data_IF_754783358143
#
_entry.id   IF_754783358143
#
_cell.length_a   1.000
_cell.length_b   1.000
_cell.length_c   1.000
_cell.angle_alpha   90.00
_cell.angle_beta   90.00
_cell.angle_gamma   90.00
#
_symmetry.space_group_name_H-M   'P 1'
#
loop_
_entity.id
_entity.type
_entity.pdbx_description
1 polymer ?
#
# COMPACT_ATOMS: atom_id res chain seq x y z
N UNK A 1 0.97 -5.22 6.56
CA UNK A 1 0.45 -4.13 7.06
C UNK A 1 -0.39 -3.22 6.24
N UNK A 2 -1.69 -2.49 6.34
CA UNK A 2 -2.45 -1.73 5.65
C UNK A 2 -2.91 -0.34 6.24
N UNK A 3 -2.66 0.78 5.00
CA UNK A 3 -2.90 2.13 5.16
C UNK A 3 -3.93 3.06 4.74
N UNK A 4 -4.67 3.50 5.67
CA UNK A 4 -5.89 3.93 5.35
C UNK A 4 -5.99 5.56 3.91
N UNK A 5 -6.68 5.74 3.42
CA UNK A 5 -7.35 6.54 2.63
C UNK A 5 -7.07 8.47 3.63
N UNK A 6 -7.48 9.15 3.07
CA UNK A 6 -7.34 10.84 3.90
C UNK A 6 -8.03 10.83 4.60
N UNK A 7 -8.05 10.90 5.80
CA UNK A 7 -8.67 11.42 7.23
C UNK A 7 -9.80 12.57 7.02
N UNK A 8 -9.61 13.31 6.01
CA UNK A 8 -10.01 14.66 5.95
C UNK A 8 -11.40 14.31 5.28
N UNK A 9 -11.35 12.86 4.48
CA UNK A 9 -12.21 12.57 3.50
C UNK A 9 -13.18 11.12 4.43
N UNK A 10 -12.98 11.00 5.33
CA UNK A 10 -13.36 9.90 6.24
C UNK A 10 -12.97 8.66 6.47
N UNK A 11 -11.58 8.58 6.19
CA UNK A 11 -10.39 7.57 5.88
C UNK A 11 -10.36 7.47 7.28
N UNK A 12 -10.42 5.84 7.43
CA UNK A 12 -9.82 5.18 8.58
C UNK A 12 -9.80 3.77 8.54
N UNK A 13 -9.20 2.90 9.32
CA UNK A 13 -8.94 1.50 9.15
C UNK A 13 -10.11 0.90 8.88
N UNK A 14 -11.36 1.34 9.28
CA UNK A 14 -12.79 0.41 9.43
C UNK A 14 -13.13 0.41 7.77
N UNK A 15 -13.01 1.55 7.21
CA UNK A 15 -13.47 1.87 5.42
C UNK A 15 -13.31 0.58 4.84
N UNK A 16 -14.75 0.33 3.95
CA UNK A 16 -15.25 -1.20 3.50
C UNK A 16 -14.22 -1.82 2.16
N UNK A 17 -13.70 -0.79 1.83
CA UNK A 17 -12.37 -1.27 0.86
C UNK A 17 -11.38 -1.78 2.13
N UNK A 18 -10.77 -1.64 3.06
CA UNK A 18 -9.68 -1.55 4.35
C UNK A 18 -10.02 -2.84 4.88
N UNK A 19 -11.51 -2.89 5.13
CA UNK A 19 -12.09 -4.22 5.85
C UNK A 19 -12.20 -5.51 4.69
N UNK A 20 -12.32 -5.14 3.57
CA UNK A 20 -12.21 -6.18 2.92
C UNK A 20 -11.04 -6.81 2.57
N UNK A 21 -9.49 -6.14 2.09
CA UNK A 21 -8.55 -6.15 1.89
C UNK A 21 -7.92 -7.09 3.01
N UNK A 22 -7.83 -6.43 3.94
CA UNK A 22 -7.97 -7.33 5.42
C UNK A 22 -8.08 -8.43 6.01
N UNK A 23 -9.79 -8.80 5.29
CA UNK A 23 -10.35 -10.28 5.73
C UNK A 23 -9.67 -10.64 4.81
N UNK A 24 -9.64 -10.62 3.67
CA UNK A 24 -9.09 -11.40 2.68
C UNK A 24 -7.66 -12.26 2.99
N UNK A 25 -6.88 -11.00 3.42
CA UNK A 25 -5.48 -11.59 3.54
C UNK A 25 -5.41 -12.19 4.90
N UNK A 26 -6.39 -12.45 6.11
CA UNK A 26 -6.27 -12.86 7.24
C UNK A 26 -7.03 -14.35 6.87
N UNK A 27 -7.87 -14.08 6.08
CA UNK A 27 -8.25 -15.85 5.63
C UNK A 27 -7.38 -16.64 4.94
N UNK A 28 -6.35 -15.64 4.51
CA UNK A 28 -5.10 -16.36 3.72
C UNK A 28 -4.04 -16.98 4.57
N UNK A 29 -4.17 -16.67 5.65
CA UNK A 29 -2.79 -16.73 7.41
C UNK A 29 -2.03 -15.70 7.10
N UNK A 30 -2.35 -14.31 6.28
CA UNK A 30 -1.01 -13.51 6.89
C UNK A 30 -1.63 -12.73 8.39
N UNK A 31 -0.67 -12.37 8.65
CA UNK A 31 -0.45 -11.83 10.36
C UNK A 31 -1.34 -9.99 9.62
N UNK A 32 -2.04 -9.31 9.91
CA UNK A 32 -2.36 -8.06 9.54
C UNK A 32 -2.65 -7.30 10.38
N UNK A 33 -1.60 -6.03 9.74
CA UNK A 33 -1.89 -4.79 11.11
C UNK A 33 -2.89 -4.16 10.12
N UNK A 34 -3.76 -3.14 10.49
CA UNK A 34 -4.61 -2.59 10.44
C UNK A 34 -4.03 -1.37 11.61
N UNK A 35 -4.20 0.40 11.18
CA UNK A 35 -4.10 0.77 12.32
C UNK A 35 -4.79 2.53 11.68
N UNK A 36 -4.86 3.26 12.74
CA UNK A 36 -5.53 4.84 12.23
C UNK A 36 -4.06 5.70 11.98
N UNK A 37 -4.37 6.48 11.33
CA UNK A 37 -3.18 7.34 10.94
C UNK A 37 -2.90 8.44 12.15
N UNK A 38 -2.15 9.10 12.88
CA UNK A 38 -2.45 10.83 13.58
C UNK A 38 -3.60 11.28 13.04
N UNK A 39 -4.30 11.75 14.73
CA UNK A 39 -5.35 12.69 14.91
C UNK A 39 -6.41 11.71 14.36
N UNK A 40 -6.88 10.73 14.01
CA UNK A 40 -7.76 9.67 13.36
C UNK A 40 -8.27 8.74 14.98
N UNK A 41 -9.21 9.15 14.93
CA UNK A 41 -10.56 8.21 15.88
C UNK A 41 -9.80 8.48 17.62
N UNK A 42 -9.00 7.57 17.85
CA UNK A 42 -8.07 7.12 18.77
C UNK A 42 -6.67 7.74 19.19
N UNK A 43 -6.52 7.83 18.28
CA UNK A 43 -4.72 7.80 17.28
C UNK A 43 -4.30 9.15 18.21
N UNK A 44 -3.35 9.40 19.14
CA UNK A 44 -2.76 10.56 19.07
C UNK A 44 -2.09 11.71 18.05
N UNK A 45 -1.98 12.86 18.54
CA UNK A 45 -1.16 13.53 17.41
C UNK A 45 -2.48 14.59 16.42
N UNK A 46 -2.00 14.92 15.30
CA UNK A 46 -2.82 15.85 14.15
C UNK A 46 -2.28 15.46 12.78
N UNK A 47 -3.24 15.26 12.08
CA UNK A 47 -3.44 15.37 10.75
C UNK A 47 -2.19 15.79 10.27
N UNK A 48 -1.01 15.63 9.18
CA UNK A 48 0.46 16.10 8.94
C UNK A 48 0.25 16.21 7.54
N UNK A 49 -0.98 16.20 6.85
CA UNK A 49 -0.13 15.95 4.95
C UNK A 49 0.18 15.33 4.51
N UNK A 50 0.81 13.69 4.93
CA UNK A 50 1.67 12.65 5.13
C UNK A 50 3.12 12.66 5.34
N UNK A 51 3.27 14.00 6.04
CA UNK A 51 4.64 14.20 6.31
C UNK A 51 4.71 13.34 7.49
N UNK A 52 3.76 13.41 8.41
CA UNK A 52 4.44 12.67 9.74
C UNK A 52 3.68 11.24 9.49
N UNK A 53 2.73 11.27 8.85
CA UNK A 53 2.17 9.83 8.49
C UNK A 53 3.04 8.77 8.03
N UNK A 54 4.23 8.97 7.58
CA UNK A 54 5.50 8.33 6.51
C UNK A 54 5.95 8.00 8.13
N UNK A 55 6.34 8.20 9.02
CA UNK A 55 6.40 8.09 10.05
C UNK A 55 5.42 6.99 11.47
N UNK A 56 3.88 7.09 11.08
CA UNK A 56 3.28 6.19 11.66
C UNK A 56 3.23 5.10 10.71
N UNK A 57 3.49 5.01 9.31
CA UNK A 57 4.15 3.75 8.98
C UNK A 57 5.18 3.19 9.68
N UNK A 58 6.15 3.68 9.54
CA UNK A 58 7.10 3.19 10.06
C UNK A 58 7.07 2.33 11.54
N UNK A 59 6.68 3.37 12.20
CA UNK A 59 6.19 2.57 13.35
C UNK A 59 5.13 1.52 13.55
N UNK A 60 4.02 1.57 12.71
CA UNK A 60 3.55 -0.02 12.41
C UNK A 60 3.96 -0.91 11.59
N UNK A 61 5.32 -0.81 10.75
CA UNK A 61 6.45 -2.04 9.91
C UNK A 61 7.06 -2.30 11.36
N UNK A 62 7.82 -1.54 12.08
CA UNK A 62 8.44 -2.03 12.96
C UNK A 62 7.31 -3.11 14.04
N UNK A 63 6.24 -3.11 13.97
CA UNK A 63 5.17 -3.32 15.65
C UNK A 63 5.16 -4.78 14.19
N UNK A 64 4.79 -4.63 12.89
CA UNK A 64 4.43 -5.86 12.57
C UNK A 64 5.47 -6.82 13.04
N UNK A 65 6.68 -6.66 12.44
CA UNK A 65 8.05 -7.27 12.56
C UNK A 65 8.11 -7.97 14.18
N UNK A 66 7.87 -7.25 15.14
CA UNK A 66 7.74 -7.33 16.26
C UNK A 66 6.97 -8.88 16.48
N UNK A 67 5.75 -8.46 15.88
CA UNK A 67 4.36 -9.47 16.28
C UNK A 67 4.68 -11.01 15.46
N UNK A 68 5.31 -11.13 14.42
CA UNK A 68 5.38 -12.05 12.85
C UNK A 68 6.26 -12.24 12.15
N UNK A 69 7.42 -13.26 12.06
CA UNK A 69 8.01 -13.45 11.26
C UNK A 69 8.04 -13.35 9.64
N UNK A 70 8.92 -13.37 8.96
CA UNK A 70 8.69 -13.21 7.56
C UNK A 70 9.04 -11.62 6.84
N UNK A 71 8.71 -11.71 5.70
CA UNK A 71 8.30 -10.44 5.04
C UNK A 71 7.50 -9.77 5.10
N UNK A 72 7.10 -8.54 4.63
CA UNK A 72 6.37 -7.44 5.18
C UNK A 72 5.62 -7.62 3.71
N UNK A 73 4.57 -7.12 3.61
CA UNK A 73 3.73 -6.33 2.53
C UNK A 73 2.78 -4.47 3.19
N UNK A 74 3.30 -3.67 2.75
CA UNK A 74 3.02 -2.99 3.08
C UNK A 74 1.72 -2.62 1.44
N UNK A 75 0.55 -2.33 1.88
CA UNK A 75 -0.99 -1.99 1.13
C UNK A 75 -1.85 -0.74 1.68
N UNK A 76 -1.49 0.45 0.44
CA UNK A 76 -2.23 1.71 0.79
C UNK A 76 -3.34 2.31 -0.18
N UNK A 77 -4.62 2.66 0.45
CA UNK A 77 -4.82 3.16 -0.34
C UNK A 77 -5.22 4.49 -0.57
N UNK A 78 -5.18 4.70 -1.74
CA UNK A 78 -5.20 6.20 -1.71
C UNK A 78 -4.50 7.43 -1.36
N UNK A 79 -4.36 8.33 0.05
CA UNK A 79 -3.62 9.09 0.67
C UNK A 79 -2.56 7.74 1.19
N UNK A 80 -3.08 6.57 1.72
CA UNK A 80 -2.33 5.62 2.15
C UNK A 80 -1.16 4.74 1.19
N UNK A 81 -1.83 4.72 -0.11
CA UNK A 81 -0.72 4.36 -1.11
C UNK A 81 0.31 5.58 -1.30
N UNK A 82 0.35 6.81 -1.55
CA UNK A 82 1.24 7.99 -1.00
C UNK A 82 2.36 7.76 0.20
N UNK A 83 1.95 7.39 1.23
CA UNK A 83 2.47 6.94 2.32
C UNK A 83 3.14 5.98 2.23
N UNK A 84 2.51 5.09 1.70
CA UNK A 84 2.95 3.37 1.64
C UNK A 84 4.47 3.66 0.77
N UNK A 85 4.62 4.46 -0.72
CA UNK A 85 5.17 4.45 -1.04
C UNK A 85 6.45 5.23 -1.17
N UNK A 86 6.13 6.10 0.34
CA UNK A 86 7.23 7.52 0.06
C UNK A 86 8.04 6.14 1.74
N UNK A 87 7.15 5.63 2.52
CA UNK A 87 7.83 4.98 3.54
C UNK A 87 8.98 4.04 2.77
N UNK A 88 8.65 2.70 1.94
CA UNK A 88 8.75 2.07 1.12
C UNK A 88 10.65 2.54 0.52
N UNK A 89 10.50 3.75 -0.04
CA UNK A 89 11.66 3.85 -0.53
C UNK A 89 13.28 4.66 0.48
N UNK A 90 12.28 4.06 1.73
CA UNK A 90 13.34 4.75 2.87
C UNK A 90 13.47 3.72 3.77
N UNK A 91 12.69 2.29 3.79
CA UNK A 91 12.92 1.02 4.63
C UNK A 91 12.70 0.18 3.57
N UNK A 92 14.43 -0.65 4.00
CA UNK A 92 14.31 -2.37 3.46
C UNK A 92 13.86 -3.26 4.15
N UNK A 93 12.92 -2.86 5.24
CA UNK A 93 12.43 -3.54 5.84
C UNK A 93 10.68 -4.12 4.48
N UNK A 94 10.63 -3.47 4.03
CA UNK A 94 9.41 -3.43 3.11
C UNK A 94 9.68 -4.35 2.23
N UNK A 95 8.81 -6.04 1.98
CA UNK A 95 9.28 -6.72 1.26
C UNK A 95 8.61 -6.61 -0.36
N UNK A 96 7.41 -5.93 0.04
CA UNK A 96 6.77 -5.74 -1.37
C UNK A 96 5.79 -4.17 -0.88
N UNK A 97 4.75 -3.72 -2.08
CA UNK A 97 3.93 -2.95 -2.19
C UNK A 97 2.62 -3.54 -3.01
N UNK A 98 1.52 -3.30 -1.98
CA UNK A 98 -0.03 -2.85 -2.71
C UNK A 98 -0.50 -1.09 -2.80
N UNK A 99 0.00 -0.25 -3.99
CA UNK A 99 -0.98 0.56 -3.93
C UNK A 99 -2.05 0.91 -4.43
N UNK A 100 -2.99 1.19 -3.95
CA UNK A 100 -4.71 1.32 -4.37
C UNK A 100 -4.73 2.36 -4.60
N UNK A 101 -5.22 2.79 -5.43
CA UNK A 101 -5.77 3.82 -5.89
C UNK A 101 -5.02 5.45 -5.92
N UNK A 102 -3.44 4.79 -6.13
CA UNK A 102 -2.33 6.08 -5.06
C UNK A 102 -2.81 7.87 -6.33
N UNK A 103 -3.18 8.56 -5.88
CA UNK A 103 -3.83 9.74 -6.22
C UNK A 103 -2.22 10.40 -7.13
N UNK A 104 -2.50 10.50 -8.66
CA UNK A 104 -1.96 11.21 -9.74
C UNK A 104 -2.31 12.30 -10.19
N UNK A 105 -1.16 13.10 -10.58
CA UNK A 105 -1.44 14.05 -11.50
C UNK A 105 -2.02 15.19 -10.54
N UNK A 106 -3.38 16.16 -11.43
CA UNK A 106 -3.94 17.16 -10.27
C UNK A 106 -4.76 16.40 -9.14
N UNK A 107 -4.83 15.39 -8.72
CA UNK A 107 -5.52 14.90 -8.02
C UNK A 107 -4.42 14.59 -6.40
N UNK A 108 -3.13 14.90 -6.79
CA UNK A 108 -2.32 14.45 -5.60
C UNK A 108 -2.07 16.20 -5.27
N UNK A 109 -2.42 17.06 -5.52
CA UNK A 109 -1.46 18.80 -5.88
C UNK A 109 -1.38 18.98 -3.71
N UNK A 110 -2.50 18.39 -3.19
CA UNK A 110 -2.48 18.18 -1.52
C UNK A 110 -1.42 17.67 -0.78
N UNK A 111 -0.95 16.62 -1.57
CA UNK A 111 -0.07 15.73 -1.26
C UNK A 111 1.19 15.79 -1.18
N UNK A 112 2.52 15.68 -0.50
CA UNK A 112 3.81 15.24 -0.61
C UNK A 112 4.12 14.99 -2.13
N UNK A 113 4.93 14.99 -2.99
CA UNK A 113 5.38 14.92 -3.79
C UNK A 113 5.89 13.20 -3.74
N UNK A 114 5.70 12.78 -5.03
CA UNK A 114 6.41 11.39 -5.06
C UNK A 114 7.62 11.08 -4.78
N UNK A 115 8.15 9.98 -4.28
CA UNK A 115 9.40 9.91 -4.58
C UNK A 115 10.10 10.54 -5.84
N UNK A 116 11.19 10.67 -5.58
CA UNK A 116 12.42 11.40 -6.77
C UNK A 116 12.22 9.78 -8.06
N UNK A 117 12.61 10.23 -8.95
CA UNK A 117 12.83 8.98 -10.02
C UNK A 117 13.93 8.16 -9.95
N UNK A 118 14.77 8.82 -9.03
CA UNK A 118 16.15 8.05 -9.27
C UNK A 118 15.86 6.93 -7.78
N UNK A 119 14.92 7.36 -6.62
CA UNK A 119 14.36 6.58 -5.86
C UNK A 119 13.57 5.59 -6.31
N UNK A 120 12.65 5.47 -7.05
CA UNK A 120 11.66 4.59 -8.04
C UNK A 120 12.71 3.70 -8.45
N UNK A 121 13.55 4.50 -9.41
CA UNK A 121 13.98 3.39 -9.71
C UNK A 121 15.33 2.16 -9.02
N UNK A 122 15.44 2.23 -7.80
CA UNK A 122 16.35 1.57 -6.97
C UNK A 122 15.39 0.76 -5.85
N UNK A 123 14.07 1.30 -6.02
CA UNK A 123 13.40 -0.05 -5.41
C UNK A 123 12.89 -0.93 -5.52
N UNK A 124 13.79 -1.94 -5.48
CA UNK A 124 13.96 -3.33 -5.90
C UNK A 124 13.08 -4.36 -5.36
N UNK A 125 11.63 -3.50 -4.63
CA UNK A 125 10.89 -4.73 -4.48
C UNK A 125 9.44 -4.60 -5.60
N UNK A 126 8.69 -5.83 -5.68
CA UNK A 126 7.71 -6.03 -5.80
C UNK A 126 6.31 -5.47 -6.28
N UNK A 127 6.12 -4.27 -6.88
CA UNK A 127 4.76 -3.27 -6.56
C UNK A 127 3.76 -3.80 -7.57
N UNK A 128 2.38 -3.89 -6.88
CA UNK A 128 1.00 -4.12 -7.25
C UNK A 128 0.29 -2.57 -7.42
N UNK A 129 0.37 -1.96 -8.25
CA UNK A 129 -0.44 -0.55 -8.70
C UNK A 129 -2.06 -0.96 -9.15
N UNK A 130 -3.08 -0.83 -7.77
CA UNK A 130 -4.45 -1.24 -8.07
C UNK A 130 -5.35 0.14 -8.72
N UNK A 131 -5.75 0.52 -9.72
CA UNK A 131 -6.98 1.38 -9.77
C UNK A 131 -8.17 0.94 -10.24
N UNK A 132 -9.44 1.06 -9.99
CA UNK A 132 -10.90 1.17 -10.69
C UNK A 132 -10.46 2.06 -11.75
N UNK A 133 -11.20 0.87 -12.75
CA UNK A 133 -11.47 1.70 -14.31
C UNK A 133 -11.84 3.15 -14.74
N UNK A 134 -12.90 3.36 -13.91
CA UNK A 134 -13.48 5.10 -13.72
C UNK A 134 -12.67 5.61 -12.49
N UNK A 135 -11.51 5.32 -12.19
CA UNK A 135 -10.75 6.06 -11.16
C UNK A 135 -10.46 7.22 -12.08
N UNK A 136 -10.74 8.45 -10.97
CA UNK A 136 -10.39 9.80 -11.55
C UNK A 136 -9.42 10.44 -10.72
N UNK A 137 -8.97 9.89 -9.87
CA UNK A 137 -7.92 10.34 -8.88
C UNK A 137 -6.56 9.43 -9.15
N UNK A 138 -6.70 8.16 -9.83
CA UNK A 138 -5.44 7.34 -10.19
C UNK A 138 -6.10 6.57 -11.43
N UNK A 139 -6.12 7.53 -12.53
CA UNK A 139 -6.40 7.37 -14.05
C UNK A 139 -5.03 6.10 -14.19
N UNK A 140 -5.61 5.10 -14.92
CA UNK A 140 -4.66 4.36 -15.63
C UNK A 140 -3.91 4.59 -16.34
N UNK A 141 -3.72 5.45 -17.14
CA UNK A 141 -2.78 5.94 -17.90
C UNK A 141 -1.10 6.78 -17.33
N UNK A 142 -1.62 7.15 -16.63
CA UNK A 142 -1.00 7.92 -15.35
C UNK A 142 -0.27 6.81 -14.27
N UNK A 143 -1.08 5.87 -14.12
CA UNK A 143 -0.85 4.85 -13.38
C UNK A 143 0.30 3.81 -14.20
N UNK A 144 -0.09 4.00 -15.36
CA UNK A 144 0.74 3.16 -16.31
C UNK A 144 2.65 3.64 -16.50
N UNK A 145 2.44 4.68 -16.71
CA UNK A 145 3.53 6.29 -16.77
C UNK A 145 4.34 5.76 -15.55
N UNK A 146 3.84 5.40 -14.06
CA UNK A 146 4.02 5.71 -12.65
C UNK A 146 4.83 4.14 -12.35
N UNK A 147 3.91 2.87 -13.39
CA UNK A 147 4.90 1.82 -13.60
C UNK A 147 5.85 1.25 -14.28
N UNK A 148 6.34 2.41 -15.86
CA UNK A 148 7.32 2.09 -15.95
C UNK A 148 8.72 2.75 -15.02
N UNK A 149 8.44 3.50 -14.50
CA UNK A 149 9.74 4.30 -13.34
C UNK A 149 9.62 2.76 -11.82
N UNK A 150 9.26 2.17 -12.20
CA UNK A 150 9.01 1.02 -11.30
C UNK A 150 9.79 -0.26 -11.68
N UNK A 151 11.17 -0.58 -11.12
CA UNK A 151 11.89 -2.35 -11.79
C UNK A 151 10.74 -3.28 -11.94
N UNK A 152 9.67 -3.30 -10.97
CA UNK A 152 9.08 -4.43 -10.34
C UNK A 152 7.43 -4.41 -10.48
N UNK A 153 6.90 -3.12 -11.21
CA UNK A 153 5.67 -2.89 -11.22
C UNK A 153 4.67 -3.50 -11.66
N UNK A 154 3.28 -4.47 -11.33
CA UNK A 154 2.43 -4.51 -12.49
C UNK A 154 0.69 -3.73 -12.10
N UNK A 155 0.25 -3.44 -13.17
CA UNK A 155 -0.99 -3.03 -13.14
C UNK A 155 -2.16 -3.60 -13.25
N UNK A 156 -3.22 -3.33 -11.73
CA UNK A 156 -4.31 -4.40 -11.81
C UNK A 156 -5.24 -2.98 -11.90
N UNK A 157 -6.14 -3.39 -13.03
CA UNK A 157 -7.60 -2.62 -13.10
C UNK A 157 -8.62 -3.37 -12.94
N UNK A 158 -9.43 -2.29 -12.12
CA UNK A 158 -10.77 -3.14 -11.31
C UNK A 158 -12.00 -2.75 -12.27
N UNK A 159 -12.39 -3.85 -13.10
CA UNK A 159 -13.60 -3.45 -14.22
C UNK A 159 -15.25 -2.85 -13.55
N UNK A 160 -15.67 -1.93 -14.02
CA UNK A 160 -16.55 -1.28 -13.33
C UNK A 160 -16.81 -0.85 -12.29
N UNK A 161 -15.72 -0.17 -11.50
CA UNK A 161 -15.99 0.64 -10.75
C UNK A 161 -15.01 1.78 -10.65
N UNK A 162 -14.66 3.01 -9.37
CA UNK A 162 -13.98 4.37 -9.33
C UNK A 162 -13.11 3.66 -8.37
N UNK A 163 -12.94 5.10 -7.36
CA UNK A 163 -11.80 4.96 -6.55
C UNK A 163 -12.31 4.23 -5.26
N UNK A 164 -13.43 4.18 -5.37
CA UNK A 164 -14.13 4.17 -3.95
C UNK A 164 -14.24 2.60 -3.88
N UNK A 165 -14.29 1.78 -4.98
CA UNK A 165 -13.98 -0.29 -5.05
C UNK A 165 -15.95 -0.76 -4.62
N UNK A 166 -16.78 0.50 -5.11
CA UNK A 166 -18.27 0.09 -4.24
C UNK A 166 -18.85 -1.10 -4.91
N UNK A 167 -19.18 -2.26 -4.26
CA UNK A 167 -19.54 -3.54 -4.83
C UNK A 167 -18.56 -4.22 -5.40
N UNK A 168 -17.31 -3.97 -5.69
CA UNK A 168 -15.99 -4.30 -6.49
C UNK A 168 -14.79 -5.19 -5.05
N UNK A 169 -14.82 -4.87 -3.79
CA UNK A 169 -13.81 -4.42 -2.35
C UNK A 169 -13.70 -5.99 -2.73
N UNK A 170 -14.22 -6.96 -2.95
CA UNK A 170 -13.65 -8.42 -2.50
C UNK A 170 -12.81 -8.24 -3.42
N UNK A 171 -13.29 -8.14 -5.04
CA UNK A 171 -12.46 -8.17 -6.68
C UNK A 171 -11.14 -7.91 -5.95
N UNK A 172 -10.84 -6.95 -5.27
CA UNK A 172 -9.62 -5.76 -5.00
C UNK A 172 -8.81 -6.54 -4.29
N UNK A 173 -9.55 -7.01 -3.11
CA UNK A 173 -8.96 -7.78 -1.80
C UNK A 173 -8.18 -9.00 -2.65
N UNK A 174 -9.10 -10.14 -2.88
CA UNK A 174 -8.38 -10.93 -4.18
C UNK A 174 -7.45 -10.47 -4.96
N UNK A 175 -7.21 -9.93 -5.59
CA UNK A 175 -5.70 -9.02 -6.53
C UNK A 175 -5.01 -8.83 -5.36
N UNK A 176 -5.16 -8.41 -4.20
CA UNK A 176 -4.06 -7.92 -3.57
C UNK A 176 -3.79 -9.22 -2.58
N UNK A 177 -4.62 -9.87 -2.35
CA UNK A 177 -4.09 -11.16 -1.88
C UNK A 177 -3.34 -12.23 -2.82
N UNK A 178 -3.58 -12.17 -3.91
CA UNK A 178 -2.73 -13.44 -5.01
C UNK A 178 -1.62 -13.00 -5.09
N UNK A 179 -1.42 -11.50 -4.87
CA UNK A 179 0.00 -10.83 -5.33
C UNK A 179 0.87 -10.96 -4.09
N UNK A 180 0.13 -10.95 -3.21
CA UNK A 180 0.41 -11.49 -1.97
C UNK A 180 1.45 -12.59 -1.61
N UNK A 181 0.34 -13.89 -1.83
CA UNK A 181 0.97 -15.05 -2.12
C UNK A 181 2.08 -15.37 -2.99
N UNK A 182 2.27 -14.99 -4.28
CA UNK A 182 2.95 -14.82 -5.16
C UNK A 182 4.52 -14.40 -5.17
N UNK A 183 4.58 -13.15 -4.28
CA UNK A 183 5.62 -12.33 -3.75
C UNK A 183 6.11 -12.56 -2.28
N UNK A 184 5.63 -12.83 -1.84
CA UNK A 184 6.40 -13.25 -0.01
C UNK A 184 6.42 -14.67 0.06
N UNK A 185 5.86 -15.85 -0.54
CA UNK A 185 6.27 -17.12 -0.63
C UNK A 185 7.83 -16.97 -1.49
N UNK A 186 7.92 -16.08 -2.76
CA UNK A 186 9.19 -15.55 -3.34
C UNK A 186 10.42 -15.47 -2.71
N UNK A 187 10.02 -14.20 -1.61
CA UNK A 187 10.71 -13.99 -0.34
C UNK A 187 11.38 -14.60 0.60
N UNK A 188 10.67 -15.44 1.02
CA UNK A 188 10.80 -16.13 2.25
C UNK A 188 11.54 -17.59 2.04
N UNK A 189 11.46 -17.70 0.06
CA UNK A 189 12.56 -19.09 -0.18
C UNK A 189 13.90 -18.26 -0.51
N UNK A 190 13.47 -17.01 -0.09
CA UNK A 190 15.72 -16.19 -1.10
C UNK A 190 15.77 -16.17 0.28
N UNK A 191 15.35 -15.67 1.35
CA UNK A 191 15.76 -15.68 2.55
C UNK A 191 16.77 -16.89 3.65
N UNK A 192 15.89 -17.99 2.99
CA UNK A 192 16.79 -19.07 3.77
C UNK A 192 18.36 -19.34 3.19
N UNK A 193 18.08 -19.26 1.66
CA UNK A 193 19.43 -19.19 0.74
C UNK A 193 20.54 -18.15 1.02
N UNK A 194 21.03 -17.62 2.48
CA UNK A 194 21.83 -16.18 2.31
C UNK A 194 21.82 -16.51 3.88
N UNK A 195 21.45 -17.58 4.51
CA UNK A 195 22.17 -18.01 5.96
C UNK A 195 23.69 -18.42 5.81
N UNK A 196 24.31 -17.86 5.73
CA UNK A 196 26.21 -18.77 5.99
C UNK A 196 26.22 -19.51 7.18
N UNK A 197 26.48 -20.59 6.55
CA UNK A 197 26.96 -21.78 7.69
C UNK A 197 28.46 -21.19 8.42
#
# INVERSE_FOLDING_TARGET
>A
MVCHADPRQGGSKDHPVLWAIRNELSARGFAVLSFNFRGVMQSGGSFSAGRGEVGDAAAAIARVREAADGPTLVCGWSFGANVALREAVQDERVAALALVGLPLGESAVDLPDLPARSELRVLGVPVLLASGQGDTISPRPELETLARRLPRAEVAIVPGTDHFFWHREKELAGRIADFADEVLATAARGGERRSPT
#
